data_IF_707375245106
#
_entry.id   IF_707375245106
#
_cell.length_a   1.000
_cell.length_b   1.000
_cell.length_c   1.000
_cell.angle_alpha   90.00
_cell.angle_beta   90.00
_cell.angle_gamma   90.00
#
_symmetry.space_group_name_H-M   'P 1'
#
loop_
_entity.id
_entity.type
_entity.pdbx_description
1 polymer ?
#
# COMPACT_ATOMS: atom_id res chain seq x y z
N UNK A 1 12.51 -17.23 29.43
CA UNK A 1 11.23 -17.61 29.94
C UNK A 1 9.95 -17.12 28.74
N UNK A 2 8.80 -17.68 28.69
CA UNK A 2 8.21 -18.15 27.86
C UNK A 2 6.99 -16.90 27.43
N UNK A 3 6.91 -16.55 26.42
CA UNK A 3 5.71 -15.04 26.36
C UNK A 3 4.53 -15.20 26.92
N UNK A 4 4.00 -16.71 27.19
CA UNK A 4 2.91 -17.67 27.39
C UNK A 4 2.71 -17.02 29.19
N UNK A 5 4.25 -17.80 29.94
CA UNK A 5 4.38 -17.26 31.38
C UNK A 5 4.45 -15.94 31.65
N UNK A 6 4.64 -15.07 30.68
CA UNK A 6 5.23 -13.79 30.91
C UNK A 6 3.39 -13.09 30.86
N UNK A 7 3.01 -13.60 29.95
CA UNK A 7 0.91 -12.53 29.46
C UNK A 7 0.76 -13.53 30.70
N UNK A 8 0.64 -14.80 31.26
CA UNK A 8 -0.36 -15.16 32.19
C UNK A 8 -0.04 -14.04 33.41
N UNK A 9 1.44 -13.69 34.04
CA UNK A 9 1.60 -12.80 34.82
C UNK A 9 1.08 -11.69 35.30
N UNK A 10 0.38 -11.49 33.88
CA UNK A 10 -0.59 -10.36 33.72
C UNK A 10 -2.06 -10.43 33.45
N UNK A 11 -2.37 -11.75 33.96
CA UNK A 11 -4.02 -12.02 33.32
C UNK A 11 -4.26 -11.93 32.24
N UNK A 12 -3.45 -12.27 31.13
CA UNK A 12 -3.68 -12.07 29.68
C UNK A 12 -3.60 -13.84 29.01
N UNK A 13 -4.59 -14.22 28.71
CA UNK A 13 -4.45 -15.36 27.62
C UNK A 13 -4.44 -15.52 26.35
N UNK A 14 -3.59 -16.39 25.53
CA UNK A 14 -3.04 -15.91 24.32
C UNK A 14 -4.27 -16.87 23.36
N UNK A 15 -4.97 -16.07 22.27
CA UNK A 15 -5.89 -16.90 21.47
C UNK A 15 -5.55 -17.65 20.27
N UNK A 16 -5.19 -19.39 20.53
CA UNK A 16 -4.72 -19.97 19.86
C UNK A 16 -5.44 -19.77 18.18
N UNK A 17 -6.46 -19.76 18.01
CA UNK A 17 -6.94 -19.36 16.62
C UNK A 17 -6.52 -18.10 16.00
N UNK A 18 -6.02 -17.10 16.73
CA UNK A 18 -5.86 -16.32 16.08
C UNK A 18 -4.42 -15.60 16.13
N UNK A 19 -3.81 -16.58 16.82
CA UNK A 19 -2.30 -16.71 16.88
C UNK A 19 -1.80 -17.78 15.68
N UNK A 20 -1.08 -17.24 14.62
CA UNK A 20 -0.15 -17.91 13.64
C UNK A 20 1.32 -17.63 13.83
N UNK A 21 1.82 -18.73 13.12
CA UNK A 21 3.25 -18.65 12.61
C UNK A 21 3.52 -18.24 11.36
N UNK A 22 4.35 -17.46 11.14
CA UNK A 22 5.13 -17.17 9.82
C UNK A 22 6.69 -16.83 9.43
N UNK A 23 6.91 -17.96 8.74
CA UNK A 23 8.28 -18.05 8.16
C UNK A 23 8.65 -18.97 6.80
N UNK A 24 9.62 -18.23 6.66
CA UNK A 24 10.47 -19.19 5.54
C UNK A 24 10.16 -20.58 5.52
N UNK A 25 11.09 -20.87 6.45
CA UNK A 25 11.44 -22.56 7.23
C UNK A 25 10.52 -23.11 7.70
N UNK A 26 10.01 -24.13 7.60
CA UNK A 26 9.37 -25.29 8.66
C UNK A 26 9.82 -24.84 10.12
N UNK A 27 8.63 -24.43 10.80
CA UNK A 27 9.53 -24.54 12.49
C UNK A 27 7.69 -24.90 13.15
N UNK A 28 7.99 -25.31 13.86
CA UNK A 28 7.00 -25.92 15.13
C UNK A 28 7.08 -25.00 16.11
N UNK A 29 5.83 -24.66 16.77
CA UNK A 29 5.79 -23.98 18.30
C UNK A 29 4.76 -23.97 18.81
N UNK A 30 4.79 -24.96 19.62
CA UNK A 30 3.52 -25.31 20.85
C UNK A 30 3.15 -24.65 21.46
N UNK A 31 1.73 -24.40 21.50
CA UNK A 31 1.45 -23.41 22.43
C UNK A 31 -0.13 -24.17 22.91
N UNK A 32 0.11 -24.37 24.71
CA UNK A 32 -0.89 -25.27 25.42
C UNK A 32 -0.85 -26.70 24.82
N UNK A 33 0.66 -27.01 24.32
CA UNK A 33 0.46 -28.20 23.73
C UNK A 33 -0.34 -28.29 21.99
N UNK A 34 -0.26 -27.69 21.35
CA UNK A 34 -1.21 -27.45 20.43
C UNK A 34 0.00 -27.01 19.69
N UNK A 35 -0.09 -27.67 18.52
CA UNK A 35 1.13 -26.99 17.07
C UNK A 35 0.44 -25.38 16.72
N UNK A 36 1.15 -24.30 16.46
CA UNK A 36 0.63 -23.37 16.29
C UNK A 36 0.73 -23.21 14.43
N UNK A 37 -0.36 -23.20 13.73
CA UNK A 37 -0.92 -23.39 12.42
C UNK A 37 0.33 -22.27 11.78
N UNK A 38 1.37 -22.71 11.08
CA UNK A 38 2.27 -22.02 10.27
C UNK A 38 1.33 -21.27 8.64
N UNK A 39 1.28 -20.22 8.55
CA UNK A 39 0.55 -19.73 7.64
C UNK A 39 1.58 -18.64 6.65
N UNK A 40 1.55 -18.84 5.15
CA UNK A 40 2.04 -18.07 4.14
C UNK A 40 1.83 -16.50 4.35
N UNK A 41 0.41 -16.49 4.37
CA UNK A 41 -0.03 -15.15 4.73
C UNK A 41 -1.30 -14.42 5.80
N UNK A 42 -0.75 -13.57 6.21
CA UNK A 42 -1.28 -12.84 7.73
C UNK A 42 -1.67 -11.43 7.30
N UNK A 43 -3.01 -11.19 8.10
CA UNK A 43 -3.32 -9.58 7.92
C UNK A 43 -2.98 -9.17 9.62
N UNK A 44 -2.00 -8.10 9.00
CA UNK A 44 -1.30 -7.51 10.18
C UNK A 44 -1.46 -6.15 10.27
N UNK A 45 -1.88 -5.04 11.48
CA UNK A 45 -2.45 -3.82 11.47
C UNK A 45 -3.67 -3.27 9.86
N UNK A 46 -4.25 -4.62 9.77
CA UNK A 46 -4.95 -4.12 8.64
C UNK A 46 -4.38 -4.42 7.40
N UNK A 47 -3.25 -4.56 6.56
CA UNK A 47 -2.35 -4.73 6.21
C UNK A 47 -2.45 -6.08 5.82
N UNK A 48 -2.19 -7.14 4.87
CA UNK A 48 -2.06 -8.30 4.18
C UNK A 48 -0.68 -8.65 3.97
N UNK A 49 0.38 -9.10 4.91
CA UNK A 49 1.65 -9.42 4.74
C UNK A 49 1.66 -11.03 4.11
N UNK A 50 2.60 -11.18 3.13
CA UNK A 50 3.01 -12.66 2.48
C UNK A 50 4.22 -12.69 2.32
N UNK A 51 4.43 -13.97 2.73
CA UNK A 51 5.73 -14.82 2.08
C UNK A 51 5.71 -15.44 1.05
N UNK A 52 6.78 -16.11 0.25
CA UNK A 52 7.69 -14.85 -0.33
C UNK A 52 7.06 -13.33 -0.58
N UNK A 53 7.34 -12.19 -0.23
CA UNK A 53 6.98 -10.41 -0.11
C UNK A 53 6.14 -10.51 -1.45
N UNK A 54 4.91 -9.91 -2.09
CA UNK A 54 4.16 -9.96 -3.01
C UNK A 54 2.74 -9.02 -2.58
N UNK A 55 2.86 -7.68 -3.15
CA UNK A 55 1.93 -6.62 -2.19
C UNK A 55 0.64 -7.43 -3.36
N UNK A 56 0.68 -7.83 -4.60
CA UNK A 56 -0.65 -8.25 -5.51
C UNK A 56 -2.14 -8.51 -4.72
N UNK A 57 -2.20 -9.41 -4.16
CA UNK A 57 -3.22 -10.53 -2.56
C UNK A 57 -3.77 -8.33 -2.29
N UNK A 58 -2.82 -8.17 -1.55
CA UNK A 58 -3.00 -6.74 -0.70
C UNK A 58 -3.81 -5.32 -1.67
N UNK A 59 -3.31 -5.66 -2.61
CA UNK A 59 -3.72 -4.33 -3.88
C UNK A 59 -5.02 -4.87 -4.16
N UNK A 60 -5.10 -5.90 -4.68
CA UNK A 60 -6.45 -6.24 -4.84
C UNK A 60 -7.64 -6.24 -3.64
N UNK A 61 -7.29 -6.85 -2.35
CA UNK A 61 -7.76 -6.31 -0.94
C UNK A 61 -8.41 -4.93 -1.22
N UNK A 62 -7.13 -4.58 -1.12
CA UNK A 62 -7.42 -2.33 -1.08
C UNK A 62 -8.62 -2.14 -2.24
N UNK A 63 -8.09 -2.95 -3.66
CA UNK A 63 -9.32 -2.29 -4.57
C UNK A 63 -10.32 -2.61 -4.12
N UNK A 64 -10.77 -3.84 -3.31
CA UNK A 64 -11.86 -4.26 -2.66
C UNK A 64 -12.55 -3.13 -1.93
N UNK A 65 -12.03 -3.12 -0.47
CA UNK A 65 -12.43 -1.79 -0.27
C UNK A 65 -12.62 -0.51 -0.33
N UNK A 66 -11.84 0.27 -1.33
CA UNK A 66 -12.22 0.88 -2.49
C UNK A 66 -13.84 0.87 -2.86
N UNK A 67 -14.15 -0.08 -3.38
CA UNK A 67 -15.72 -0.58 -3.94
C UNK A 67 -16.44 -0.76 -3.07
N UNK A 68 -16.43 -1.57 -1.60
CA UNK A 68 -17.07 -1.29 -0.63
C UNK A 68 -17.55 0.04 -0.19
N UNK A 69 -16.58 0.77 -0.01
CA UNK A 69 -16.98 2.53 0.28
C UNK A 69 -18.07 3.23 -0.83
N UNK A 70 -16.81 2.50 -2.14
CA UNK A 70 -17.97 3.21 -3.38
C UNK A 70 -19.43 2.74 -3.03
N UNK A 71 -19.56 1.93 -2.94
CA UNK A 71 -21.23 0.86 -2.91
C UNK A 71 -21.96 1.87 -2.07
N UNK A 72 -21.21 1.61 -0.98
CA UNK A 72 -21.64 2.63 0.67
C UNK A 72 -22.50 3.18 0.27
N UNK A 73 -21.37 4.45 -0.68
CA UNK A 73 -22.32 5.99 -1.39
C UNK A 73 -22.81 5.76 -2.55
N UNK A 74 -23.44 4.83 -2.95
CA UNK A 74 -23.72 4.52 -4.76
C UNK A 74 -24.92 5.44 -5.05
N UNK A 75 -25.59 5.99 -4.03
CA UNK A 75 -27.23 6.50 -4.66
C UNK A 75 -26.41 8.20 -4.68
N UNK A 76 -25.50 8.71 -3.72
CA UNK A 76 -24.58 9.62 -4.14
C UNK A 76 -23.78 9.93 -5.29
N UNK A 77 -22.82 8.97 -5.15
CA UNK A 77 -22.10 9.10 -6.67
C UNK A 77 -22.61 9.09 -7.90
N UNK A 78 -23.79 8.15 -7.66
CA UNK A 78 -24.23 7.87 -9.41
C UNK A 78 -25.20 9.03 -9.68
N UNK A 79 -26.43 9.58 -8.64
CA UNK A 79 -27.30 10.42 -9.08
C UNK A 79 -26.42 11.58 -9.81
N UNK A 80 -27.44 11.96 -11.10
CA UNK A 80 -26.99 13.41 -12.12
C UNK A 80 -27.73 14.31 -11.29
N UNK A 81 -28.08 14.72 -10.43
CA UNK A 81 -28.90 16.17 -9.53
C UNK A 81 -27.62 16.54 -8.52
N UNK A 82 -26.59 15.45 -8.18
CA UNK A 82 -25.83 15.69 -7.31
C UNK A 82 -23.99 16.27 -8.02
N UNK A 83 -24.21 17.49 -7.73
CA UNK A 83 -22.80 18.36 -8.39
C UNK A 83 -21.52 17.33 -8.15
N UNK A 84 -20.73 17.61 -9.18
CA UNK A 84 -19.50 16.94 -9.72
C UNK A 84 -18.33 17.41 -8.24
N UNK A 85 -18.37 18.20 -8.10
CA UNK A 85 -17.81 19.19 -7.02
C UNK A 85 -18.02 17.99 -5.75
N UNK A 86 -18.86 17.53 -5.27
CA UNK A 86 -19.73 16.86 -3.66
C UNK A 86 -18.85 15.74 -3.81
N UNK A 87 -19.38 14.93 -5.34
CA UNK A 87 -18.80 13.59 -5.89
C UNK A 87 -17.40 13.04 -5.39
N UNK A 88 -16.50 14.25 -6.28
CA UNK A 88 -15.17 14.23 -6.47
C UNK A 88 -14.94 14.43 -4.67
N UNK A 89 -15.12 15.71 -3.82
CA UNK A 89 -14.85 15.61 -2.79
C UNK A 89 -15.06 14.27 -1.66
N UNK A 90 -16.18 13.57 -2.15
CA UNK A 90 -16.67 12.29 -1.82
C UNK A 90 -15.83 11.03 -1.85
N UNK A 91 -15.03 10.87 -2.97
CA UNK A 91 -14.10 9.95 -3.73
C UNK A 91 -12.74 10.08 -3.03
N UNK A 92 -12.37 11.40 -3.12
CA UNK A 92 -10.99 11.88 -2.48
C UNK A 92 -11.15 11.08 -1.22
N UNK A 93 -12.21 11.88 -0.19
CA UNK A 93 -11.70 11.58 1.60
C UNK A 93 -12.61 10.12 1.69
N UNK A 94 -12.86 9.72 0.89
CA UNK A 94 -13.39 8.04 1.69
C UNK A 94 -12.98 7.30 0.75
N UNK A 95 -13.10 7.06 -0.62
CA UNK A 95 -12.40 5.79 -1.48
C UNK A 95 -11.04 5.96 -1.48
N UNK A 96 -10.56 6.77 -1.85
CA UNK A 96 -9.41 6.95 -2.33
C UNK A 96 -8.57 6.61 -0.83
N UNK A 97 -8.68 6.92 0.38
CA UNK A 97 -7.62 6.74 1.43
C UNK A 97 -8.31 5.01 1.52
N UNK A 98 -9.29 4.65 1.43
CA UNK A 98 -9.80 3.05 1.61
C UNK A 98 -8.92 2.37 0.43
N UNK A 99 -8.32 2.54 -0.91
CA UNK A 99 -7.55 2.26 -1.91
C UNK A 99 -6.48 2.22 -1.35
N UNK A 100 -5.55 3.36 -0.52
CA UNK A 100 -4.20 3.90 -0.50
C UNK A 100 -3.81 3.05 0.99
N UNK A 101 -5.01 2.85 1.68
CA UNK A 101 -4.01 2.41 3.08
C UNK A 101 -3.14 1.45 2.33
N UNK A 102 -1.94 1.81 3.21
CA UNK A 102 -0.62 1.09 3.49
C UNK A 102 0.60 1.19 2.09
N UNK A 103 -0.38 2.10 1.27
CA UNK A 103 0.30 2.05 0.48
C UNK A 103 2.21 2.91 -0.06
N UNK A 104 2.27 3.29 0.79
CA UNK A 104 3.79 3.97 1.33
C UNK A 104 4.94 2.83 1.67
N UNK A 105 4.40 1.45 1.78
CA UNK A 105 5.02 -0.12 1.48
C UNK A 105 4.92 -0.81 0.38
N UNK A 106 4.49 0.06 -0.05
CA UNK A 106 4.47 -1.44 -1.34
C UNK A 106 5.32 -0.73 -2.17
N UNK A 107 5.69 -1.77 -2.83
CA UNK A 107 6.73 -2.20 -4.00
C UNK A 107 5.66 -2.43 -4.85
N UNK A 108 5.14 -1.58 -5.78
CA UNK A 108 4.42 -1.56 -7.07
C UNK A 108 4.57 -1.80 -8.07
N UNK A 109 4.88 -2.93 -8.80
CA UNK A 109 4.86 -3.76 -10.02
C UNK A 109 3.90 -2.81 -10.81
N UNK A 110 3.92 -2.68 -12.28
CA UNK A 110 3.63 -1.93 -13.28
C UNK A 110 2.14 -2.96 -13.29
N UNK A 111 1.85 -4.17 -13.40
CA UNK A 111 0.51 -4.50 -13.25
C UNK A 111 -0.21 -4.19 -12.21
N UNK A 112 0.64 -3.72 -11.12
CA UNK A 112 -0.75 -3.69 -9.97
C UNK A 112 -0.88 -2.17 -9.95
N UNK A 113 0.15 -1.56 -10.74
CA UNK A 113 0.04 -0.09 -10.84
C UNK A 113 -1.98 -0.03 -11.67
N UNK A 114 -1.68 -0.45 -13.10
CA UNK A 114 -2.62 -0.76 -14.17
C UNK A 114 -3.98 -1.39 -13.52
N UNK A 115 -3.71 -2.32 -12.31
CA UNK A 115 -5.41 -2.91 -11.66
C UNK A 115 -5.77 -1.64 -10.93
N UNK A 116 -4.99 -0.30 -9.95
CA UNK A 116 -5.21 0.79 -9.31
C UNK A 116 -5.85 1.37 -10.43
N UNK A 117 -5.24 1.47 -11.47
CA UNK A 117 -5.68 2.90 -12.20
C UNK A 117 -6.99 2.28 -13.06
N UNK A 118 -6.99 0.70 -13.41
CA UNK A 118 -8.38 0.22 -14.25
C UNK A 118 -9.25 0.38 -13.20
N UNK A 119 -9.00 -0.06 -11.93
CA UNK A 119 -10.21 0.17 -10.44
C UNK A 119 -10.82 1.70 -10.45
N UNK A 120 -9.48 2.53 -10.13
CA UNK A 120 -10.33 4.27 -10.20
C UNK A 120 -10.96 4.85 -11.47
N UNK A 121 -11.02 4.33 -12.81
CA UNK A 121 -11.35 4.60 -14.30
C UNK A 121 -13.06 3.50 -14.48
N UNK A 122 -12.71 2.36 -13.74
CA UNK A 122 -14.25 2.08 -13.75
C UNK A 122 -15.17 3.03 -12.70
N UNK A 123 -14.94 2.86 -11.56
CA UNK A 123 -15.40 4.07 -10.54
C UNK A 123 -16.14 5.30 -10.83
N UNK A 124 -15.44 5.73 -11.85
CA UNK A 124 -15.16 7.12 -12.60
C UNK A 124 -15.90 6.97 -13.58
N UNK A 125 -15.92 6.32 -14.47
CA UNK A 125 -17.01 5.63 -15.36
C UNK A 125 -18.74 5.71 -14.74
N UNK A 126 -19.01 4.80 -13.35
CA UNK A 126 -19.82 4.87 -12.93
C UNK A 126 -20.50 5.82 -12.45
N UNK A 127 -19.71 6.84 -11.83
CA UNK A 127 -20.03 7.99 -11.61
C UNK A 127 -20.46 9.07 -12.72
N UNK A 128 -19.82 9.40 -13.89
CA UNK A 128 -20.24 9.67 -14.82
C UNK A 128 -21.72 9.39 -15.41
N UNK A 129 -21.85 7.92 -15.33
CA UNK A 129 -22.86 7.31 -16.06
C UNK A 129 -22.47 6.91 -17.40
N UNK A 130 -21.25 7.19 -17.93
CA UNK A 130 -20.54 6.68 -18.99
C UNK A 130 -20.62 5.65 -19.53
N UNK A 131 -21.07 4.99 -20.49
CA UNK A 131 -21.14 3.08 -21.08
C UNK A 131 -19.90 3.24 -21.76
N UNK A 132 -19.33 1.96 -22.27
CA UNK A 132 -18.19 1.58 -22.66
C UNK A 132 -18.77 1.75 -24.36
N UNK A 133 -20.20 1.94 -24.76
CA UNK A 133 -20.69 2.35 -26.01
C UNK A 133 -20.17 3.68 -26.04
N UNK A 134 -20.19 4.50 -25.16
CA UNK A 134 -20.13 6.03 -25.53
C UNK A 134 -18.78 6.35 -25.55
N UNK A 135 -17.73 5.16 -26.05
CA UNK A 135 -16.33 5.54 -26.65
C UNK A 135 -15.42 7.14 -26.14
N UNK A 136 -16.05 7.37 -25.00
CA UNK A 136 -15.22 8.26 -24.09
C UNK A 136 -13.54 7.86 -24.16
N UNK A 137 -12.64 8.79 -23.92
CA UNK A 137 -11.21 8.70 -23.88
C UNK A 137 -11.23 8.60 -22.32
N UNK A 138 -10.28 8.32 -21.46
CA UNK A 138 -10.24 8.63 -19.99
C UNK A 138 -9.25 9.69 -19.99
N UNK A 139 -8.70 10.54 -20.61
CA UNK A 139 -8.62 12.01 -20.75
C UNK A 139 -10.37 12.63 -20.36
N UNK A 140 -11.07 12.92 -21.21
CA UNK A 140 -11.73 13.14 -21.39
C UNK A 140 -12.45 12.83 -19.70
N UNK A 141 -12.39 11.67 -19.58
CA UNK A 141 -12.77 11.07 -17.91
C UNK A 141 -11.46 12.26 -16.63
N UNK A 142 -11.27 12.11 -16.83
CA UNK A 142 -10.47 13.00 -15.81
C UNK A 142 -10.59 14.45 -15.63
N UNK A 143 -11.06 14.74 -16.72
CA UNK A 143 -11.27 16.30 -17.35
C UNK A 143 -12.66 17.03 -16.49
N UNK A 144 -13.29 15.85 -16.64
CA UNK A 144 -14.92 15.79 -15.72
C UNK A 144 -14.83 15.46 -14.66
N UNK A 145 -13.71 14.55 -13.85
CA UNK A 145 -14.55 14.01 -12.49
C UNK A 145 -13.44 15.17 -11.92
N UNK A 146 -12.39 15.38 -12.32
CA UNK A 146 -11.11 16.25 -11.80
C UNK A 146 -10.31 15.21 -10.48
N UNK A 147 -11.53 14.31 -10.14
CA UNK A 147 -10.16 13.41 -8.74
C UNK A 147 -9.01 12.87 -9.20
N UNK A 148 -8.22 12.86 -8.07
CA UNK A 148 -6.82 13.00 -7.56
C UNK A 148 -6.57 11.37 -8.19
N UNK A 149 -5.27 11.50 -9.00
CA UNK A 149 -5.14 10.02 -9.57
C UNK A 149 -4.23 9.45 -8.91
N UNK A 150 -4.67 8.27 -8.78
CA UNK A 150 -4.42 7.27 -7.41
C UNK A 150 -3.28 6.73 -7.40
N UNK A 151 -1.98 6.64 -8.54
CA UNK A 151 -0.70 6.29 -8.99
C UNK A 151 -0.32 7.75 -8.03
N UNK A 152 -0.48 9.05 -8.65
CA UNK A 152 0.16 10.11 -8.47
C UNK A 152 0.12 10.02 -6.67
N UNK A 153 -1.33 10.09 -6.06
CA UNK A 153 -1.47 9.86 -4.68
C UNK A 153 -0.92 8.67 -3.70
N UNK A 154 -0.30 7.76 -4.40
CA UNK A 154 0.10 6.40 -3.95
C UNK A 154 1.67 7.13 -3.65
N UNK A 155 2.51 7.12 -5.31
CA UNK A 155 3.49 8.18 -4.98
C UNK A 155 4.19 8.73 -4.16
N UNK A 156 3.39 9.89 -4.25
CA UNK A 156 3.26 11.09 -3.28
C UNK A 156 3.52 10.44 -1.63
N UNK A 157 1.93 9.80 -1.16
CA UNK A 157 2.82 8.93 0.21
C UNK A 157 3.75 8.48 0.29
N UNK A 158 4.23 7.22 -0.99
CA UNK A 158 5.39 6.59 -0.76
C UNK A 158 6.24 7.68 -0.45
N UNK A 159 6.99 8.62 -1.37
CA UNK A 159 7.91 9.68 -1.45
C UNK A 159 8.35 10.58 -0.15
N UNK A 160 6.60 11.35 0.63
CA UNK A 160 6.72 11.33 1.74
C UNK A 160 7.18 10.46 3.11
N UNK A 161 6.96 9.05 2.77
CA UNK A 161 7.24 8.06 3.84
C UNK A 161 8.96 8.19 3.78
N UNK A 162 9.79 7.84 2.61
CA UNK A 162 10.71 7.68 2.35
C UNK A 162 11.73 9.26 2.98
N UNK A 163 11.07 10.17 2.88
CA UNK A 163 12.01 11.48 3.18
C UNK A 163 11.26 10.82 5.24
N UNK A 164 10.70 10.57 5.26
CA UNK A 164 10.76 10.71 7.02
C UNK A 164 11.44 9.65 7.17
N UNK A 165 11.60 8.58 6.60
CA UNK A 165 12.69 7.32 6.92
C UNK A 165 13.91 7.92 7.19
N UNK A 166 14.27 8.66 6.09
CA UNK A 166 15.54 9.24 5.75
C UNK A 166 15.98 10.51 6.57
N UNK A 167 14.87 10.95 7.42
CA UNK A 167 15.49 12.40 8.51
C UNK A 167 15.01 11.75 10.06
N UNK A 168 14.39 10.60 10.16
CA UNK A 168 14.62 10.04 11.41
C UNK A 168 15.75 9.80 11.97
N UNK A 169 15.59 10.74 13.36
CA UNK A 169 17.12 10.50 14.34
C UNK A 169 17.07 8.98 14.97
N UNK A 170 15.96 8.69 15.77
CA UNK A 170 15.92 7.21 16.04
C UNK A 170 16.16 6.05 15.08
N UNK A 171 17.02 5.42 16.06
CA UNK A 171 17.06 3.99 15.51
C UNK A 171 15.99 3.08 15.56
N UNK A 172 15.27 3.41 14.65
CA UNK A 172 13.90 2.21 14.63
C UNK A 172 14.14 1.32 13.86
N UNK A 173 13.33 0.00 13.80
CA UNK A 173 13.24 -0.94 13.00
C UNK A 173 13.34 -1.06 11.49
N UNK A 174 12.16 0.18 11.60
CA UNK A 174 11.50 0.43 10.32
C UNK A 174 13.01 1.46 9.64
N UNK A 175 13.74 1.94 9.85
CA UNK A 175 15.42 2.60 9.76
C UNK A 175 15.74 1.47 8.96
N UNK A 176 16.82 0.63 10.35
CA UNK A 176 17.27 -0.39 9.82
C UNK A 176 16.83 -1.58 8.75
N UNK A 177 15.37 -1.92 8.54
CA UNK A 177 15.24 -2.95 8.00
C UNK A 177 15.10 -2.37 6.10
N UNK A 178 14.73 -1.04 6.28
CA UNK A 178 14.72 0.06 4.89
C UNK A 178 16.36 0.28 4.48
N UNK A 179 17.89 -0.02 5.59
CA UNK A 179 18.77 0.41 5.07
C UNK A 179 19.19 -1.12 4.67
N UNK A 180 19.04 -2.05 5.57
CA UNK A 180 19.70 -3.20 5.31
C UNK A 180 19.91 -3.85 3.73
N UNK A 181 21.18 -3.96 3.62
CA UNK A 181 21.36 -4.48 2.13
C UNK A 181 21.86 -6.23 2.41
N UNK A 182 20.83 -6.97 1.96
CA UNK A 182 21.54 -8.55 2.29
C UNK A 182 22.82 -8.63 1.09
N UNK A 183 23.88 -9.40 1.57
CA UNK A 183 25.08 -9.70 1.41
C UNK A 183 25.02 -10.25 -0.20
N UNK A 184 23.57 -10.60 -0.23
CA UNK A 184 23.36 -11.60 -1.55
C UNK A 184 23.39 -10.75 -3.54
N UNK A 185 23.90 -10.85 -4.14
CA UNK A 185 24.25 -10.37 -5.65
C UNK A 185 22.34 -10.57 -6.18
N UNK A 186 22.21 -9.80 -6.62
CA UNK A 186 20.41 -10.04 -6.81
C UNK A 186 20.69 -11.26 -8.50
N UNK A 187 20.00 -12.30 -8.44
CA UNK A 187 19.98 -13.23 -9.65
C UNK A 187 19.63 -12.59 -11.46
N UNK A 188 20.26 -12.92 -12.28
CA UNK A 188 20.12 -12.13 -13.40
C UNK A 188 18.71 -12.37 -13.86
N UNK A 189 18.71 -11.32 -15.02
CA UNK A 189 17.58 -11.38 -15.59
C UNK A 189 16.32 -10.39 -14.94
N UNK A 190 14.99 -10.78 -14.56
CA UNK A 190 13.84 -10.17 -13.92
C UNK A 190 13.94 -9.98 -12.30
N UNK A 191 14.93 -9.80 -11.81
CA UNK A 191 14.56 -10.09 -9.64
C UNK A 191 13.13 -9.28 -9.58
N UNK A 192 12.41 -9.49 -8.33
CA UNK A 192 12.11 -8.93 -7.90
C UNK A 192 11.83 -7.56 -7.07
N UNK A 193 11.13 -6.86 -7.59
CA UNK A 193 10.83 -4.98 -7.86
C UNK A 193 11.07 -5.31 -5.67
N UNK A 194 11.82 -4.40 -5.57
CA UNK A 194 11.85 -4.17 -4.20
C UNK A 194 11.22 -2.73 -3.68
N UNK A 195 11.02 -2.42 -2.56
CA UNK A 195 10.15 -1.02 -2.19
C UNK A 195 11.31 0.03 -2.74
N UNK A 196 12.53 0.11 -2.55
CA UNK A 196 13.72 1.17 -2.49
C UNK A 196 13.78 1.10 -3.92
N UNK A 197 14.04 0.33 -5.24
CA UNK A 197 14.04 0.30 -6.57
C UNK A 197 13.24 1.63 -7.23
N UNK A 198 11.88 1.92 -6.80
CA UNK A 198 11.52 2.94 -7.66
C UNK A 198 12.07 4.23 -6.89
N UNK A 199 12.89 4.62 -6.03
CA UNK A 199 13.67 5.72 -5.42
C UNK A 199 14.79 5.82 -5.89
N UNK A 200 15.25 4.64 -5.89
CA UNK A 200 16.84 4.50 -6.54
C UNK A 200 16.63 4.76 -8.30
N UNK A 201 15.41 4.17 -9.02
CA UNK A 201 15.52 4.07 -10.30
C UNK A 201 15.07 6.18 -10.75
N UNK A 202 14.40 6.86 -9.53
CA UNK A 202 13.99 7.91 -9.83
C UNK A 202 15.15 9.20 -9.30
N UNK A 203 15.78 8.42 -8.80
CA UNK A 203 17.34 9.31 -8.12
C UNK A 203 18.54 9.16 -9.30
N UNK A 204 18.25 8.40 -9.81
CA UNK A 204 19.28 7.24 -10.27
C UNK A 204 20.69 7.58 -9.22
N UNK A 205 20.88 6.99 -8.39
CA UNK A 205 21.73 6.71 -7.53
C UNK A 205 20.84 5.98 -5.81
N UNK A 206 22.15 5.04 -5.26
CA UNK A 206 21.42 4.06 -4.35
C UNK A 206 21.33 4.63 -2.75
N UNK A 207 22.35 5.95 -3.18
CA UNK A 207 22.26 6.56 -1.70
C UNK A 207 21.07 7.69 -1.91
N UNK A 208 20.06 7.39 -1.58
CA UNK A 208 19.07 8.23 -2.13
C UNK A 208 18.66 8.52 -0.26
N UNK A 209 18.64 8.34 0.49
CA UNK A 209 18.88 8.69 1.83
C UNK A 209 19.64 9.97 2.42
N UNK A 210 20.87 9.41 1.75
CA UNK A 210 21.53 10.95 1.82
C UNK A 210 21.25 12.17 1.17
N UNK A 211 20.55 11.85 0.26
CA UNK A 211 20.30 12.76 -0.66
C UNK A 211 19.09 13.28 -0.10
N UNK A 212 18.13 13.18 1.06
CA UNK A 212 16.67 13.41 1.48
C UNK A 212 17.00 14.34 2.06
N UNK A 213 18.26 13.91 2.88
CA UNK A 213 19.00 14.56 4.12
C UNK A 213 19.68 15.71 4.07
N UNK A 214 19.76 16.56 2.83
CA UNK A 214 20.41 17.43 2.02
C UNK A 214 19.71 18.49 1.79
N UNK A 215 18.36 17.94 1.28
CA UNK A 215 17.30 18.97 0.49
C UNK A 215 16.04 19.16 1.62
N UNK A 216 15.72 20.46 1.80
CA UNK A 216 14.02 20.55 2.07
C UNK A 216 12.82 19.58 1.64
N UNK A 217 11.99 19.77 2.74
CA UNK A 217 10.50 18.89 1.97
C UNK A 217 10.16 19.06 0.87
N UNK A 218 10.02 20.04 0.71
CA UNK A 218 9.73 20.68 -0.84
C UNK A 218 10.29 20.51 -1.71
N UNK A 219 11.95 20.35 -1.80
CA UNK A 219 12.55 20.03 -3.00
C UNK A 219 12.58 18.93 -3.15
N UNK A 220 12.30 17.81 -2.43
CA UNK A 220 12.15 16.47 -1.78
C UNK A 220 10.99 15.82 -3.00
N UNK A 221 9.77 16.80 -2.29
CA UNK A 221 8.75 16.52 -3.21
C UNK A 221 8.46 16.61 -4.47
N UNK A 222 9.11 17.73 -4.99
CA UNK A 222 8.90 17.96 -6.36
C UNK A 222 9.82 16.98 -7.39
N UNK A 223 11.30 16.53 -6.80
CA UNK A 223 11.91 15.36 -7.34
C UNK A 223 11.12 13.85 -7.60
N UNK A 224 10.03 13.51 -6.45
CA UNK A 224 9.39 12.63 -6.64
C UNK A 224 8.18 12.46 -7.20
N UNK A 225 7.45 14.17 -7.51
CA UNK A 225 6.00 14.04 -8.52
C UNK A 225 6.27 14.19 -9.65
N UNK A 226 7.56 14.99 -10.51
CA UNK A 226 7.91 15.59 -11.44
C UNK A 226 8.19 14.51 -12.43
#
# INVERSE_FOLDING_TARGET
MSLKEQSRRFGLKINSSKTKLMGTKKASILLNGNEVEQVKSFNYLGQEIRLPRDHSNEVSRRIRCGWNVFKQYKSVLTNRTVNKRWKRRLFNMCILPAMLYGAETWALTEAAQKKLAAAQRRMERRMTGVRLLDRRTNEWLRSVTKVQDILQTAKRRKWIHAWKIANEEDEKWSKIIMEWRPPKTRPPGRPRTRWRDEITKKLKTDAWQTKAKRVAFEQWLEIGIR
#
